data_IF_229738711750
#
_entry.id   IF_229738711750
#
_cell.length_a   1.000
_cell.length_b   1.000
_cell.length_c   1.000
_cell.angle_alpha   90.00
_cell.angle_beta   90.00
_cell.angle_gamma   90.00
#
_symmetry.space_group_name_H-M   'P 1'
#
loop_
_entity.id
_entity.type
_entity.pdbx_description
1 polymer ?
#
# COMPACT_ATOMS: atom_id res chain seq x y z
N UNK A 1 -22.48 4.23 8.77
CA UNK A 1 -23.48 4.30 7.92
C UNK A 1 -22.76 4.40 6.50
N UNK A 2 -23.31 4.20 5.10
CA UNK A 2 -22.66 4.03 3.72
C UNK A 2 -22.44 5.58 3.32
N UNK A 3 -21.12 5.62 3.39
CA UNK A 3 -20.90 7.40 3.29
C UNK A 3 -21.16 7.60 1.37
N UNK A 4 -21.62 8.27 0.50
CA UNK A 4 -21.51 8.56 -0.19
C UNK A 4 -20.65 9.52 -1.01
N UNK A 5 -19.99 10.31 0.02
CA UNK A 5 -18.98 11.13 -1.05
C UNK A 5 -17.98 11.38 0.26
N UNK A 6 -16.26 11.59 -0.20
CA UNK A 6 -15.32 12.14 0.41
C UNK A 6 -14.81 12.63 0.07
N UNK A 7 -14.04 14.03 0.58
CA UNK A 7 -13.29 15.08 0.01
C UNK A 7 -12.05 15.40 0.29
N UNK A 8 -11.79 14.83 1.58
CA UNK A 8 -10.89 15.54 2.49
C UNK A 8 -11.09 16.78 2.82
N UNK A 9 -11.74 17.22 3.33
CA UNK A 9 -12.27 18.65 3.48
C UNK A 9 -13.26 18.97 4.94
N UNK A 10 -12.44 19.95 5.42
CA UNK A 10 -13.90 20.21 6.58
C UNK A 10 -14.29 18.79 7.29
N UNK A 11 -13.49 17.90 7.84
CA UNK A 11 -13.67 16.87 8.57
C UNK A 11 -14.24 15.71 7.84
N UNK A 12 -14.57 15.74 6.81
CA UNK A 12 -15.00 14.81 5.55
C UNK A 12 -13.79 13.68 4.87
N UNK A 13 -13.03 13.35 6.13
CA UNK A 13 -11.79 12.90 5.57
C UNK A 13 -12.31 11.20 5.36
N UNK A 14 -11.47 10.98 4.60
CA UNK A 14 -11.50 9.23 4.02
C UNK A 14 -11.46 8.53 5.14
N UNK A 15 -10.47 8.77 6.30
CA UNK A 15 -10.19 8.47 7.57
C UNK A 15 -11.47 8.34 8.29
N UNK A 16 -11.82 9.27 8.32
CA UNK A 16 -13.23 9.50 9.61
C UNK A 16 -14.34 8.46 8.99
N UNK A 17 -14.55 8.60 7.57
CA UNK A 17 -15.37 8.25 6.91
C UNK A 17 -15.57 6.63 7.00
N UNK A 18 -14.16 5.99 6.87
CA UNK A 18 -13.81 4.61 6.99
C UNK A 18 -14.06 4.04 8.17
N UNK A 19 -13.71 4.55 9.53
CA UNK A 19 -13.99 4.49 10.42
C UNK A 19 -15.02 4.73 11.36
N UNK A 20 -16.02 5.61 10.65
CA UNK A 20 -17.23 5.99 11.27
C UNK A 20 -18.06 4.85 10.26
N UNK A 21 -18.12 4.25 9.11
CA UNK A 21 -18.55 3.24 8.73
C UNK A 21 -18.29 1.80 9.08
N UNK A 22 -17.01 1.48 9.44
CA UNK A 22 -16.46 0.68 9.97
C UNK A 22 -17.31 0.11 11.74
N UNK A 23 -17.28 1.25 12.47
CA UNK A 23 -18.11 1.55 13.77
C UNK A 23 -19.66 1.20 13.79
N UNK A 24 -19.83 1.87 12.88
CA UNK A 24 -21.27 1.62 12.54
C UNK A 24 -22.10 -0.32 11.77
N UNK A 25 -20.75 -0.35 11.58
CA UNK A 25 -21.28 -1.95 10.83
C UNK A 25 -20.68 -2.77 12.51
N UNK A 26 -20.15 -2.41 13.09
CA UNK A 26 -20.02 -3.22 14.35
C UNK A 26 -21.29 -3.12 15.33
N UNK A 27 -21.70 -1.98 15.47
CA UNK A 27 -23.09 -1.30 16.71
C UNK A 27 -24.12 -2.32 15.39
N UNK A 28 -24.61 -2.18 14.29
CA UNK A 28 -25.67 -2.57 13.69
C UNK A 28 -25.71 -4.06 13.20
N UNK A 29 -24.78 -4.86 12.75
CA UNK A 29 -24.58 -6.40 12.55
C UNK A 29 -23.85 -6.57 14.07
N UNK A 30 -24.95 -8.06 14.72
CA UNK A 30 -25.13 -8.91 15.64
C UNK A 30 -23.89 -10.11 15.38
N UNK A 31 -23.28 -9.80 13.86
CA UNK A 31 -22.63 -10.92 13.76
C UNK A 31 -21.34 -10.82 13.15
N UNK A 32 -20.29 -11.68 13.31
CA UNK A 32 -19.08 -11.38 13.09
C UNK A 32 -18.71 -10.65 11.64
N UNK A 33 -18.39 -8.98 11.76
CA UNK A 33 -18.02 -8.56 10.85
C UNK A 33 -16.59 -8.63 10.43
N UNK A 34 -17.19 -8.76 8.71
CA UNK A 34 -16.00 -9.22 7.43
C UNK A 34 -15.78 -8.10 6.57
N UNK A 35 -14.57 -7.73 5.81
CA UNK A 35 -14.24 -6.50 5.36
C UNK A 35 -13.29 -6.91 4.23
N UNK A 36 -13.34 -6.80 2.97
CA UNK A 36 -13.08 -7.04 1.43
C UNK A 36 -12.53 -5.66 1.33
N UNK A 37 -11.26 -5.32 0.94
CA UNK A 37 -9.98 -3.82 0.67
C UNK A 37 -9.65 -4.65 -0.31
N UNK A 38 -10.11 -3.48 -1.67
CA UNK A 38 -8.90 -3.91 -2.86
C UNK A 38 -8.36 -2.06 -2.79
N UNK A 39 -7.07 -2.38 -2.97
CA UNK A 39 -6.31 -0.68 -3.09
C UNK A 39 -4.99 -0.61 -3.87
N UNK A 40 -5.06 -0.04 -4.79
CA UNK A 40 -3.51 -0.04 -5.56
C UNK A 40 -2.25 0.51 -5.00
N UNK A 41 -2.48 1.09 -3.37
CA UNK A 41 -1.37 1.19 -2.97
C UNK A 41 -2.21 1.20 -1.19
N UNK A 42 -0.48 0.83 -0.40
CA UNK A 42 -0.85 0.57 0.67
C UNK A 42 0.49 0.81 1.67
N UNK A 43 -0.15 0.86 2.96
CA UNK A 43 1.25 1.29 3.93
C UNK A 43 1.23 1.52 5.66
N UNK A 44 1.83 1.25 6.27
CA UNK A 44 1.99 1.02 7.10
C UNK A 44 1.16 1.97 8.10
N UNK A 45 1.53 3.05 7.92
CA UNK A 45 0.89 4.22 8.60
C UNK A 45 -0.61 4.39 8.22
N UNK A 46 -1.09 4.25 7.06
CA UNK A 46 -2.40 4.43 6.12
C UNK A 46 -2.90 3.25 7.36
N UNK A 47 -2.43 2.20 7.12
CA UNK A 47 -2.90 0.65 8.40
C UNK A 47 -3.41 1.26 10.05
N UNK A 48 -1.99 2.05 10.36
CA UNK A 48 -2.32 2.79 12.17
C UNK A 48 -3.47 3.44 11.93
N UNK A 49 -4.00 3.97 10.90
CA UNK A 49 -5.10 5.00 11.17
C UNK A 49 -6.59 4.06 11.42
N UNK A 50 -6.66 3.07 10.81
CA UNK A 50 -7.33 1.88 10.95
C UNK A 50 -7.91 0.75 11.78
N UNK A 51 -6.43 0.64 12.56
CA UNK A 51 -5.98 -0.72 13.06
C UNK A 51 -6.70 -0.79 14.33
N UNK A 52 -7.28 -0.06 15.08
CA UNK A 52 -8.27 0.11 16.20
C UNK A 52 -9.47 -0.66 15.76
N UNK A 53 -10.00 0.09 14.31
CA UNK A 53 -11.52 -0.79 13.35
C UNK A 53 -11.34 -1.98 13.12
N UNK A 54 -9.73 -2.78 12.72
CA UNK A 54 -9.57 -3.29 12.06
C UNK A 54 -9.45 -4.51 13.29
N UNK A 55 -8.68 -4.49 13.96
CA UNK A 55 -8.44 -5.67 15.12
C UNK A 55 -9.52 -6.27 15.71
N UNK A 56 -10.55 -5.39 15.49
CA UNK A 56 -12.21 -5.99 16.17
C UNK A 56 -12.92 -6.94 14.79
N UNK A 57 -12.02 -6.57 13.86
CA UNK A 57 -13.16 -7.82 12.72
C UNK A 57 -12.67 -9.10 12.86
N UNK A 58 -13.50 -9.83 12.18
CA UNK A 58 -13.69 -11.42 12.39
C UNK A 58 -12.90 -11.63 11.44
N UNK A 59 -12.74 -11.23 10.07
CA UNK A 59 -11.63 -11.21 9.07
C UNK A 59 -11.62 -10.10 8.11
N UNK A 60 -10.53 -10.05 7.93
CA UNK A 60 -10.27 -8.74 6.38
C UNK A 60 -9.61 -9.60 5.30
N UNK A 61 -9.43 -9.50 4.22
CA UNK A 61 -9.54 -9.16 2.98
C UNK A 61 -8.52 -7.85 2.25
N UNK A 62 -7.28 -8.20 2.24
CA UNK A 62 -7.13 -7.27 1.62
C UNK A 62 -6.07 -7.72 0.33
N UNK A 63 -6.30 -7.31 -0.56
CA UNK A 63 -6.35 -7.51 -2.12
C UNK A 63 -5.31 -5.80 -2.40
N UNK A 64 -3.81 -6.13 -2.59
CA UNK A 64 -2.78 -5.22 -3.33
C UNK A 64 -2.88 -5.12 -4.74
N UNK A 65 -2.78 -4.56 -5.42
CA UNK A 65 -2.57 -4.00 -6.46
C UNK A 65 -1.27 -3.73 -6.74
N UNK A 66 -0.74 -4.23 -8.17
CA UNK A 66 0.54 -4.18 -8.66
C UNK A 66 0.79 -2.65 -8.75
N UNK A 67 1.79 -1.42 -8.63
CA UNK A 67 2.35 -0.80 -8.57
C UNK A 67 2.39 -0.95 -10.62
N UNK A 68 1.73 -0.29 -11.68
CA UNK A 68 2.71 -0.05 -13.04
C UNK A 68 3.86 0.59 -12.81
N UNK A 69 5.13 -0.71 -13.19
CA UNK A 69 6.18 0.03 -13.39
C UNK A 69 5.70 0.93 -14.37
N UNK A 70 6.43 2.66 -14.37
CA UNK A 70 6.54 3.49 -14.88
C UNK A 70 6.81 3.02 -16.32
N UNK A 71 6.20 3.38 -17.54
CA UNK A 71 6.72 3.03 -18.42
C UNK A 71 8.08 3.45 -18.76
N UNK A 72 9.54 2.39 -18.48
CA UNK A 72 10.62 3.08 -18.81
C UNK A 72 10.59 4.00 -20.22
N UNK A 73 11.29 4.95 -19.79
CA UNK A 73 11.55 5.67 -20.65
C UNK A 73 12.84 5.74 -21.96
N UNK A 74 12.69 4.92 -23.07
CA UNK A 74 13.06 3.50 -23.97
C UNK A 74 14.49 4.93 -24.01
N UNK A 75 15.21 4.23 -23.37
CA UNK A 75 16.66 4.96 -23.76
C UNK A 75 17.23 5.28 -25.21
N UNK A 76 17.42 6.28 -25.42
CA UNK A 76 18.14 6.66 -27.12
C UNK A 76 18.92 6.00 -27.51
N UNK A 77 19.31 5.33 -28.56
CA UNK A 77 20.80 4.97 -29.15
C UNK A 77 21.80 6.17 -29.15
N UNK A 78 22.53 6.12 -28.98
CA UNK A 78 23.69 7.50 -29.31
C UNK A 78 24.09 7.00 -30.76
N UNK A 79 24.37 8.42 -31.53
CA UNK A 79 24.78 8.06 -32.76
C UNK A 79 26.00 7.67 -32.63
N UNK A 80 26.26 6.61 -33.40
CA UNK A 80 27.61 5.42 -33.58
C UNK A 80 27.34 4.22 -32.46
N UNK A 81 26.43 4.08 -31.45
CA UNK A 81 26.39 3.43 -31.02
C UNK A 81 26.07 1.71 -31.37
N UNK A 82 26.43 0.74 -31.13
CA UNK A 82 26.53 -0.57 -31.42
C UNK A 82 25.54 -1.17 -30.50
N UNK A 83 25.00 -1.80 -31.27
CA UNK A 83 23.80 -2.85 -30.56
C UNK A 83 23.95 -3.18 -29.04
N UNK A 84 25.15 -4.11 -28.93
CA UNK A 84 25.73 -4.88 -27.87
C UNK A 84 25.76 -3.62 -26.63
N UNK A 85 26.56 -2.76 -27.22
CA UNK A 85 27.13 -1.94 -26.59
C UNK A 85 25.61 -0.57 -25.77
N UNK A 86 24.79 -0.66 -26.41
CA UNK A 86 23.42 -0.21 -26.33
C UNK A 86 22.75 -1.28 -25.30
N UNK A 87 22.49 -2.30 -25.51
CA UNK A 87 21.82 -3.09 -24.63
C UNK A 87 22.53 -3.45 -23.46
N UNK A 88 23.93 -3.14 -23.54
CA UNK A 88 24.86 -3.93 -21.98
C UNK A 88 24.09 -2.28 -21.24
N UNK A 89 24.56 -0.97 -22.11
CA UNK A 89 24.49 0.46 -21.22
C UNK A 89 23.33 0.33 -20.33
N UNK A 90 22.09 -0.06 -21.32
CA UNK A 90 20.27 0.29 -20.85
C UNK A 90 20.41 -0.92 -19.51
N UNK A 91 20.80 -2.32 -19.62
CA UNK A 91 20.76 -2.99 -18.55
C UNK A 91 21.24 -2.46 -17.36
N UNK A 92 22.47 -2.18 -17.41
CA UNK A 92 23.08 -1.68 -16.38
C UNK A 92 22.94 -0.07 -15.64
N UNK A 93 22.24 0.59 -16.22
CA UNK A 93 21.65 1.95 -16.06
C UNK A 93 20.10 1.48 -15.41
N UNK A 94 19.94 0.64 -16.14
CA UNK A 94 18.50 0.21 -14.96
C UNK A 94 18.18 -0.34 -13.64
N UNK A 95 19.25 -1.23 -13.73
CA UNK A 95 19.69 -2.03 -12.36
C UNK A 95 20.02 -1.15 -11.33
N UNK A 96 21.30 -0.15 -11.88
CA UNK A 96 21.72 0.95 -11.23
C UNK A 96 20.35 1.92 -10.52
N UNK A 97 19.62 2.45 -11.28
CA UNK A 97 18.75 3.31 -10.97
C UNK A 97 17.62 2.25 -9.82
N UNK A 98 17.23 1.16 -10.18
CA UNK A 98 16.47 0.27 -9.45
C UNK A 98 17.40 0.43 -8.07
N UNK A 99 18.90 0.04 -7.65
CA UNK A 99 19.16 0.17 -6.87
C UNK A 99 19.18 1.96 -5.68
N UNK A 100 19.36 2.21 -6.89
CA UNK A 100 19.61 3.84 -6.37
C UNK A 100 17.82 4.03 -5.43
N UNK A 101 17.33 3.73 -6.36
CA UNK A 101 15.87 4.39 -5.64
C UNK A 101 15.33 3.15 -4.31
N UNK A 102 15.65 2.03 -4.45
CA UNK A 102 15.73 0.83 -3.11
C UNK A 102 17.00 1.85 -2.10
N UNK A 103 17.81 2.32 -2.45
CA UNK A 103 18.22 3.00 -0.78
C UNK A 103 17.45 4.46 -0.64
N UNK A 104 16.83 4.86 -1.91
CA UNK A 104 16.27 6.18 -1.47
C UNK A 104 15.09 5.94 -0.41
N UNK A 105 14.33 5.06 -1.07
CA UNK A 105 12.88 4.59 -0.34
C UNK A 105 13.48 4.31 1.57
N UNK A 106 14.41 3.35 1.33
CA UNK A 106 15.37 2.74 2.66
C UNK A 106 15.31 4.10 3.38
N UNK A 107 16.13 5.10 2.98
CA UNK A 107 16.79 6.10 3.22
C UNK A 107 15.67 7.21 3.75
N UNK A 108 14.23 7.37 3.10
CA UNK A 108 12.94 8.05 3.13
C UNK A 108 12.17 7.25 4.35
N UNK A 109 12.79 6.12 4.94
CA UNK A 109 11.86 5.70 6.17
C UNK A 109 12.53 6.83 7.37
N UNK A 110 11.71 7.34 8.02
CA UNK A 110 11.53 7.89 9.10
C UNK A 110 11.34 6.99 10.05
N UNK A 111 12.59 6.44 11.06
CA UNK A 111 12.43 5.43 12.32
C UNK A 111 11.97 6.36 13.12
N UNK A 112 10.78 6.71 13.09
CA UNK A 112 9.91 7.30 13.72
C UNK A 112 9.69 6.68 14.94
N UNK A 113 9.35 6.64 16.41
CA UNK A 113 8.75 5.49 17.44
C UNK A 113 7.07 5.70 16.97
N UNK A 114 6.32 6.26 16.08
CA UNK A 114 4.52 6.55 15.93
C UNK A 114 5.04 5.32 14.69
N UNK A 115 5.91 5.62 13.55
CA UNK A 115 6.63 4.55 12.52
C UNK A 115 6.84 3.27 12.36
N UNK A 116 7.63 2.78 13.97
CA UNK A 116 7.87 1.66 14.43
C UNK A 116 7.02 0.88 15.10
N UNK A 117 6.26 1.76 15.98
CA UNK A 117 4.26 1.26 16.32
C UNK A 117 3.84 0.84 15.64
N UNK A 118 3.77 1.54 14.49
CA UNK A 118 2.48 1.15 13.19
C UNK A 118 3.15 0.08 12.49
N UNK A 119 3.84 -0.22 12.33
CA UNK A 119 4.74 -1.19 11.68
C UNK A 119 4.49 -2.76 12.68
N UNK A 120 5.10 -2.59 14.38
CA UNK A 120 4.82 -3.75 15.23
C UNK A 120 3.49 -4.17 14.83
N UNK A 121 2.21 -3.26 15.21
CA UNK A 121 1.00 -3.66 15.40
C UNK A 121 0.05 -4.04 14.02
N UNK A 122 1.12 -3.62 12.53
CA UNK A 122 0.81 -4.38 11.62
C UNK A 122 1.48 -5.63 11.34
N UNK A 123 2.59 -5.88 11.78
CA UNK A 123 2.89 -7.41 11.65
C UNK A 123 2.12 -8.16 12.57
N UNK A 124 1.81 -7.84 14.31
CA UNK A 124 1.30 -8.33 14.74
C UNK A 124 -0.50 -9.06 14.40
N UNK A 125 -1.27 -8.04 13.95
CA UNK A 125 -2.32 -8.47 13.25
C UNK A 125 -2.16 -9.40 11.59
N UNK A 126 -0.98 -9.33 11.13
CA UNK A 126 -0.78 -9.90 10.08
C UNK A 126 -0.45 -11.87 10.95
N UNK A 127 0.01 -11.91 11.40
CA UNK A 127 0.32 -12.44 12.35
C UNK A 127 -0.84 -13.65 13.12
N UNK A 128 -2.04 -12.81 13.00
CA UNK A 128 -2.89 -12.96 13.54
C UNK A 128 -4.19 -14.12 13.18
N UNK A 129 -3.70 -14.60 12.08
CA UNK A 129 -3.81 -14.98 10.89
C UNK A 129 -5.62 -14.61 10.37
N UNK A 130 -6.30 -13.39 11.25
CA UNK A 130 -7.70 -13.06 10.86
C UNK A 130 -7.04 -11.84 9.38
N UNK A 131 -6.38 -11.39 8.91
CA UNK A 131 -6.04 -11.00 7.54
C UNK A 131 -4.92 -11.87 6.68
N UNK A 132 -6.35 -11.78 5.50
CA UNK A 132 -5.48 -12.11 4.01
C UNK A 132 -5.45 -11.84 3.31
N UNK A 133 -3.79 -11.55 2.48
CA UNK A 133 -3.08 -10.89 1.88
C UNK A 133 -3.48 -11.27 0.61
N UNK A 134 -3.57 -10.89 -0.45
CA UNK A 134 -3.11 -11.11 -1.85
C UNK A 134 -2.53 -10.02 -2.71
N UNK A 135 -1.68 -10.40 -3.35
CA UNK A 135 -1.13 -9.30 -4.36
C UNK A 135 -2.03 -9.65 -5.85
N UNK A 136 -2.60 -8.60 -6.70
CA UNK A 136 -3.06 -8.90 -7.76
C UNK A 136 -2.16 -8.91 -8.77
N UNK A 137 -1.95 -10.19 -9.57
CA UNK A 137 -0.54 -10.84 -10.54
C UNK A 137 -0.90 -10.77 -12.12
N UNK A 138 -2.40 -10.95 -12.49
CA UNK A 138 -2.65 -10.80 -13.63
C UNK A 138 -4.43 -9.78 -13.52
N UNK A 139 -4.30 -9.26 -14.76
CA UNK A 139 -5.51 -8.59 -15.60
C UNK A 139 -5.14 -8.72 -17.11
#
# INVERSE_FOLDING_TARGET
MKPEFVDNRQGNTLVATLRGHLDWLAATYARPVEVSIASGYFNPEGFGLLADQLEWLARVRLLLGAEPPPPPAKPRRRLGEAFQRYDARVVREAVQRNTEGLLHDSDLREFSPGTEAAVRRLLSVLESERIEVRRYERG
#
